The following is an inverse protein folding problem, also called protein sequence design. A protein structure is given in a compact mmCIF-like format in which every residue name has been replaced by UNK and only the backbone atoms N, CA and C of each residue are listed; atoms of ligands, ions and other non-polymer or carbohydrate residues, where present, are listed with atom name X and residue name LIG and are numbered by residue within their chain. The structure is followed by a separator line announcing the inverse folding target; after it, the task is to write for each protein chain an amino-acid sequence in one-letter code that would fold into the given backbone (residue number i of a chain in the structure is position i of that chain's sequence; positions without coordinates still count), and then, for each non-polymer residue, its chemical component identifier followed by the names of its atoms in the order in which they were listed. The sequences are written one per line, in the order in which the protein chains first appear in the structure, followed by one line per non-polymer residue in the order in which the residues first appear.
data_IF_822027349426
#
_entry.id   IF_822027349426
#
_cell.length_a   1.000
_cell.length_b   1.000
_cell.length_c   1.000
_cell.angle_alpha   90.00
_cell.angle_beta   90.00
_cell.angle_gamma   90.00
#
_symmetry.space_group_name_H-M   'P 1'
#
loop_
_entity.id
_entity.type
_entity.pdbx_description
1 polymer ?
#
# COMPACT_ATOMS: atom_id res chain seq x y z
N UNK A 1 4.76 -7.74 4.60
CA UNK A 1 4.21 -7.72 5.91
C UNK A 1 2.68 -8.16 6.54
N UNK A 2 2.42 -7.02 5.31
CA UNK A 2 0.45 -7.32 5.29
C UNK A 2 -0.01 -8.77 4.90
N UNK A 3 0.69 -9.54 4.52
CA UNK A 3 -0.10 -11.20 4.59
C UNK A 3 0.24 -11.84 5.60
N UNK A 4 1.36 -11.17 6.58
CA UNK A 4 1.26 -11.98 7.59
C UNK A 4 0.60 -11.70 9.01
N UNK A 5 -0.07 -9.94 8.90
CA UNK A 5 -1.00 -9.75 9.86
C UNK A 5 -2.42 -10.89 9.16
N UNK A 6 -2.87 -10.30 8.05
CA UNK A 6 -4.21 -10.79 7.10
C UNK A 6 -4.27 -12.61 7.94
N UNK A 7 -3.07 -13.29 7.65
CA UNK A 7 -3.31 -14.69 7.63
C UNK A 7 -3.67 -14.83 9.01
N UNK A 8 -3.60 -14.10 10.58
CA UNK A 8 -4.56 -14.50 11.96
C UNK A 8 -5.96 -14.41 11.56
N UNK A 9 -6.25 -13.73 10.34
CA UNK A 9 -7.53 -13.37 10.86
C UNK A 9 -8.42 -14.11 8.82
N UNK A 10 -7.98 -14.54 7.98
CA UNK A 10 -8.21 -15.72 6.93
C UNK A 10 -9.55 -16.17 7.19
N UNK A 11 -10.09 -16.77 8.19
CA UNK A 11 -10.84 -17.10 9.02
C UNK A 11 -11.93 -17.24 9.42
N UNK A 12 -11.83 -15.48 9.76
CA UNK A 12 -12.87 -14.78 10.58
C UNK A 12 -13.34 -14.06 9.56
N UNK A 13 -14.54 -14.30 9.16
CA UNK A 13 -15.21 -13.58 8.79
C UNK A 13 -15.80 -12.02 8.72
N UNK A 14 -15.99 -12.17 9.87
CA UNK A 14 -16.59 -11.16 10.86
C UNK A 14 -15.50 -9.88 10.64
N UNK A 15 -13.83 -10.42 10.35
CA UNK A 15 -12.87 -9.25 10.05
C UNK A 15 -12.72 -8.73 8.73
N UNK A 16 -13.52 -7.43 8.58
CA UNK A 16 -12.62 -6.94 7.35
C UNK A 16 -11.03 -6.93 6.62
N UNK A 17 -11.10 -7.15 6.28
CA UNK A 17 -9.37 -7.14 5.75
C UNK A 17 -8.76 -6.03 4.49
N UNK A 18 -8.84 -4.83 4.59
CA UNK A 18 -7.98 -3.70 3.59
C UNK A 18 -6.33 -4.02 3.36
N UNK A 19 -6.31 -4.10 2.11
CA UNK A 19 -4.75 -3.77 1.74
C UNK A 19 -4.53 -2.65 0.95
N UNK A 20 -3.76 -1.84 1.46
CA UNK A 20 -3.33 -0.28 0.74
C UNK A 20 -2.02 -0.53 -0.72
N UNK A 21 -2.43 -0.60 -1.69
CA UNK A 21 -1.69 -0.14 -2.66
C UNK A 21 -0.81 1.33 -2.73
N UNK A 22 -0.16 1.41 -3.68
CA UNK A 22 0.77 2.23 -3.96
C UNK A 22 0.41 3.29 -4.83
N UNK A 23 -0.93 4.06 -4.99
CA UNK A 23 -1.51 4.79 -6.42
C UNK A 23 -0.82 5.55 -6.80
N UNK A 24 0.51 6.13 -6.26
CA UNK A 24 1.57 7.09 -6.69
C UNK A 24 0.86 8.36 -6.88
N UNK A 25 1.33 9.00 -8.65
CA UNK A 25 0.22 10.33 -8.50
C UNK A 25 -0.79 10.04 -9.10
N UNK A 26 -1.75 8.82 -9.39
CA UNK A 26 -2.57 8.57 -8.93
C UNK A 26 -3.44 7.81 -10.22
N UNK A 27 -3.94 6.12 -10.15
CA UNK A 27 -3.91 5.64 -11.14
C UNK A 27 -4.19 5.81 -12.46
N UNK A 28 -5.15 7.02 -12.86
CA UNK A 28 -5.17 7.42 -13.99
C UNK A 28 -4.30 8.39 -14.56
N UNK A 29 -3.33 8.59 -13.93
CA UNK A 29 -1.86 8.88 -14.44
C UNK A 29 -1.33 8.23 -15.01
N UNK A 30 -1.12 6.78 -14.84
CA UNK A 30 -0.05 5.82 -15.39
C UNK A 30 0.69 6.02 -14.35
N UNK A 31 1.25 6.64 -13.68
CA UNK A 31 2.70 6.67 -12.67
C UNK A 31 1.99 5.91 -11.45
N UNK A 32 2.05 5.12 -10.96
CA UNK A 32 1.30 4.08 -9.77
C UNK A 32 2.07 3.01 -9.70
N UNK A 33 2.02 2.07 -8.87
CA UNK A 33 2.62 0.47 -8.60
C UNK A 33 0.89 -0.44 -7.83
N UNK A 34 -0.26 -0.16 -8.19
CA UNK A 34 -1.08 -0.67 -7.97
C UNK A 34 -1.81 -1.82 -8.65
N UNK A 35 -1.18 -3.09 -8.33
CA UNK A 35 -0.95 -4.16 -9.16
C UNK A 35 -2.22 -4.73 -9.46
N UNK A 36 -3.41 -5.12 -8.14
CA UNK A 36 -4.49 -5.37 -8.07
C UNK A 36 -5.24 -4.38 -8.48
N UNK A 37 -4.98 -3.41 -8.66
CA UNK A 37 -6.54 -2.35 -9.04
C UNK A 37 -6.11 -2.03 -10.24
N UNK A 38 -5.19 -2.09 -11.15
CA UNK A 38 -4.52 -1.49 -12.49
C UNK A 38 -3.96 -2.37 -13.48
N UNK A 39 -3.59 -3.68 -12.83
CA UNK A 39 -3.26 -4.55 -13.26
C UNK A 39 -3.94 -6.17 -14.27
N UNK A 40 -3.18 -7.15 -14.79
CA UNK A 40 -3.61 -8.26 -15.52
C UNK A 40 -3.00 -9.04 -14.84
N UNK A 41 -4.12 -10.35 -14.77
CA UNK A 41 -3.03 -11.91 -14.59
C UNK A 41 -1.95 -12.07 -15.23
N UNK A 42 -0.79 -12.32 -14.70
CA UNK A 42 0.67 -12.52 -15.78
C UNK A 42 1.48 -13.53 -14.67
N UNK A 43 2.73 -13.27 -15.27
CA UNK A 43 3.34 -14.41 -14.47
C UNK A 43 4.85 -13.18 -14.44
N UNK A 44 5.52 -13.02 -13.10
CA UNK A 44 6.41 -12.37 -12.79
C UNK A 44 6.98 -13.22 -12.24
N UNK A 45 9.11 -13.44 -12.01
CA UNK A 45 9.39 -14.39 -11.35
C UNK A 45 9.01 -15.66 -10.82
N UNK A 46 8.34 -16.00 -12.21
CA UNK A 46 7.85 -17.65 -11.95
C UNK A 46 6.45 -17.88 -11.47
N UNK A 47 5.90 -16.63 -10.47
CA UNK A 47 4.82 -16.64 -9.90
C UNK A 47 3.41 -16.39 -11.22
N UNK A 48 2.13 -16.58 -11.07
CA UNK A 48 1.19 -16.47 -11.58
C UNK A 48 0.76 -15.36 -10.29
N UNK A 49 0.42 -13.84 -11.17
CA UNK A 49 -0.27 -13.14 -10.19
C UNK A 49 -0.66 -11.86 -10.76
N UNK A 50 -0.78 -10.76 -10.38
CA UNK A 50 -1.73 -9.39 -11.13
C UNK A 50 0.12 -8.79 -11.84
N UNK A 51 0.17 -8.18 -12.63
CA UNK A 51 1.08 -7.29 -13.69
C UNK A 51 0.88 -6.30 -13.89
N UNK A 52 1.43 -5.18 -13.49
CA UNK A 52 1.59 -4.03 -14.38
C UNK A 52 2.33 -3.91 -15.85
N UNK A 53 1.57 -4.58 -16.92
CA UNK A 53 2.07 -4.71 -18.02
C UNK A 53 1.24 -4.19 -19.38
N UNK A 54 1.98 -3.65 -20.32
CA UNK A 54 1.21 -3.77 -21.57
C UNK A 54 0.41 -4.38 -22.42
N UNK A 55 0.01 -4.20 -23.59
CA UNK A 55 -0.74 -5.21 -24.17
C UNK A 55 0.40 -6.26 -24.63
N UNK A 56 1.17 -6.05 -24.86
CA UNK A 56 2.47 -7.13 -25.54
C UNK A 56 3.10 -7.92 -24.38
N UNK A 57 2.77 -7.58 -23.20
CA UNK A 57 3.08 -8.28 -21.98
C UNK A 57 4.06 -7.94 -21.33
N UNK A 58 4.74 -6.61 -21.53
CA UNK A 58 6.12 -5.93 -21.27
C UNK A 58 5.62 -5.39 -19.78
N UNK A 59 6.52 -5.34 -19.34
CA UNK A 59 6.27 -4.63 -18.06
C UNK A 59 6.54 -3.05 -17.91
N UNK A 60 5.47 -2.69 -17.10
CA UNK A 60 5.27 -1.28 -17.64
C UNK A 60 5.91 -0.38 -16.26
N UNK A 61 6.84 0.53 -16.32
CA UNK A 61 7.50 1.65 -15.43
C UNK A 61 6.33 2.04 -14.47
N UNK A 62 6.99 1.88 -13.19
CA UNK A 62 5.92 1.65 -11.47
C UNK A 62 6.57 2.71 -11.11
N UNK A 63 5.73 3.46 -10.38
CA UNK A 63 6.26 4.64 -9.52
C UNK A 63 5.50 5.18 -8.39
N UNK A 64 6.17 4.61 -7.26
CA UNK A 64 6.06 5.16 -5.58
C UNK A 64 6.76 5.84 -4.96
N UNK A 65 6.43 6.97 -4.06
CA UNK A 65 7.44 7.39 -3.23
C UNK A 65 8.00 6.89 -2.12
N UNK A 66 7.57 5.08 -1.66
CA UNK A 66 8.42 3.84 -1.16
C UNK A 66 8.51 3.11 -2.21
N UNK A 67 9.82 3.10 -1.95
CA UNK A 67 10.64 2.31 -2.66
C UNK A 67 9.84 0.79 -2.64
N UNK A 68 9.97 0.57 -1.09
CA UNK A 68 9.30 -1.04 -1.35
C UNK A 68 8.23 -1.67 -2.07
N UNK A 69 7.48 -0.28 -2.25
CA UNK A 69 6.00 -0.47 -3.02
C UNK A 69 6.09 -0.39 -4.51
N UNK A 70 7.32 0.25 -4.73
CA UNK A 70 7.35 0.41 -6.52
C UNK A 70 7.81 -0.12 -7.11
N UNK A 71 6.68 -1.05 -7.27
CA UNK A 71 7.02 -2.72 -8.10
C UNK A 71 5.65 -3.22 -8.89
N UNK A 72 6.29 -3.62 -10.14
CA UNK A 72 5.09 -3.60 -10.87
C UNK A 72 4.03 -5.13 -10.82
N UNK A 73 4.51 -5.88 -9.42
CA UNK A 73 3.79 -6.90 -9.38
C UNK A 73 3.39 -7.10 -7.66
N UNK A 74 2.42 -8.21 -7.54
CA UNK A 74 2.19 -8.45 -5.91
C UNK A 74 2.20 -10.08 -5.71
N UNK A 75 2.18 -10.20 -4.65
CA UNK A 75 2.39 -12.24 -4.07
C UNK A 75 1.29 -12.62 -4.65
N UNK A 76 1.07 -13.65 -5.41
CA UNK A 76 0.34 -14.45 -5.39
C UNK A 76 -0.68 -14.65 -4.00
N UNK A 77 -0.40 -14.77 -3.34
CA UNK A 77 -1.23 -15.01 -2.11
C UNK A 77 -2.38 -13.44 -2.25
N UNK A 78 -1.85 -12.62 -2.10
CA UNK A 78 -2.60 -11.15 -2.35
C UNK A 78 -3.31 -11.22 -3.39
N UNK A 79 -3.22 -11.51 -4.60
CA UNK A 79 -4.10 -11.96 -5.89
C UNK A 79 -5.03 -12.98 -5.23
N UNK A 80 -4.80 -13.70 -4.49
CA UNK A 80 -6.10 -14.78 -4.48
C UNK A 80 -6.44 -14.09 -3.53
N UNK A 81 -6.63 -13.50 -2.17
CA UNK A 81 -7.40 -13.06 -1.36
C UNK A 81 -8.26 -11.79 -2.42
N UNK A 82 -7.94 -11.02 -3.10
CA UNK A 82 -8.33 -10.03 -4.17
C UNK A 82 -9.74 -11.34 -4.94
N UNK A 83 -8.95 -11.84 -5.34
CA UNK A 83 -9.75 -12.62 -6.34
C UNK A 83 -11.32 -13.32 -5.68
N UNK A 84 -10.82 -13.78 -4.34
CA UNK A 84 -11.79 -14.43 -3.93
C UNK A 84 -12.57 -14.10 -2.69
N UNK A 85 -12.54 -12.01 -2.60
CA UNK A 85 -13.01 -11.10 -2.16
C UNK A 85 -12.73 -11.33 -0.62
N UNK A 86 -11.92 -12.27 -0.16
CA UNK A 86 -11.34 -12.35 1.38
C UNK A 86 -10.69 -11.07 1.94
N UNK A 87 -10.37 -10.41 0.50
CA UNK A 87 -9.08 -8.65 1.04
C UNK A 87 -9.90 -8.06 -0.07
N UNK A 88 -10.06 -6.41 0.72
CA UNK A 88 -10.00 -5.71 -0.40
C UNK A 88 -8.62 -4.81 -0.63
N UNK A 89 -8.36 -4.15 -1.82
CA UNK A 89 -7.11 -3.60 -1.89
C UNK A 89 -7.59 -2.00 -2.60
N UNK A 90 -6.99 -1.16 -1.98
CA UNK A 90 -7.20 0.32 -2.23
C UNK A 90 -6.20 1.09 -2.72
N UNK A 91 -6.06 2.04 -3.39
CA UNK A 91 -5.08 2.92 -4.06
C UNK A 91 -4.95 3.88 -3.11
N UNK A 92 -3.86 4.09 -2.91
CA UNK A 92 -3.02 5.33 -1.87
C UNK A 92 -2.23 5.70 -2.38
N UNK A 93 -2.73 7.59 -2.74
CA UNK A 93 -1.58 8.39 -3.53
C UNK A 93 -0.39 8.80 -2.50
N UNK A 94 0.95 8.88 -3.10
CA UNK A 94 2.31 9.60 -2.61
C UNK A 94 2.20 10.32 -1.88
N UNK A 95 0.98 11.30 -1.91
CA UNK A 95 0.77 12.80 -1.32
C UNK A 95 -0.22 12.02 0.13
N UNK A 96 -0.69 11.26 0.02
CA UNK A 96 -1.99 11.01 1.04
C UNK A 96 -0.81 9.92 2.27
N UNK A 97 -0.05 9.34 1.58
CA UNK A 97 1.43 8.60 2.23
C UNK A 97 2.17 9.18 2.81
N UNK A 98 2.40 10.35 2.46
CA UNK A 98 3.15 11.70 3.19
C UNK A 98 2.06 12.16 4.54
N UNK A 99 1.15 12.65 3.72
CA UNK A 99 0.16 13.00 5.01
C UNK A 99 -0.21 12.20 6.34
N UNK A 100 -0.04 11.13 6.01
CA UNK A 100 -0.16 9.85 6.85
C UNK A 100 1.12 10.21 8.11
N UNK A 101 2.31 9.80 7.09
CA UNK A 101 3.93 10.15 7.99
C UNK A 101 3.96 10.91 8.58
N UNK A 102 3.72 12.54 8.40
CA UNK A 102 3.81 13.21 9.09
C UNK A 102 3.00 13.75 10.79
N UNK A 103 1.38 13.18 9.79
CA UNK A 103 0.41 13.04 11.22
C UNK A 103 0.48 12.26 12.40
N UNK A 104 1.59 10.69 11.83
CA UNK A 104 2.00 9.99 13.01
C UNK A 104 3.11 10.63 13.66
N UNK A 105 4.25 10.86 12.89
CA UNK A 105 5.39 11.80 13.41
C UNK A 105 5.30 12.90 14.30
N UNK A 106 3.91 13.48 14.63
CA UNK A 106 3.72 14.82 15.20
C UNK A 106 2.65 14.53 16.07
N UNK A 107 1.75 13.34 15.86
CA UNK A 107 1.17 13.19 16.92
C UNK A 107 1.53 11.99 18.13
N UNK A 108 2.19 11.13 17.62
CA UNK A 108 2.79 9.72 18.23
C UNK A 108 4.79 9.85 18.63
N UNK A 109 5.00 10.58 17.73
CA UNK A 109 6.34 10.70 17.60
C UNK A 109 7.14 9.63 17.32
N UNK A 110 6.26 8.84 16.40
CA UNK A 110 6.89 7.74 15.68
C UNK A 110 6.74 8.43 14.09
N UNK A 111 7.95 7.87 13.83
CA UNK A 111 8.48 7.53 11.92
C UNK A 111 8.00 6.53 11.71
N UNK A 112 7.18 6.17 10.58
CA UNK A 112 6.73 4.76 10.02
C UNK A 112 6.72 4.91 8.75
N UNK A 113 7.41 3.81 8.05
CA UNK A 113 7.87 3.40 7.01
C UNK A 113 7.32 3.90 5.92
N UNK A 114 7.99 4.35 4.61
CA UNK A 114 6.60 5.33 3.97
C UNK A 114 5.55 4.31 3.30
N UNK A 115 6.04 2.59 2.99
CA UNK A 115 5.43 1.40 3.12
C UNK A 115 4.20 1.12 4.13
N UNK A 116 4.45 1.55 5.36
CA UNK A 116 3.71 1.67 6.26
C UNK A 116 2.71 2.97 6.52
N UNK A 117 2.92 4.09 6.13
CA UNK A 117 2.21 5.03 5.84
C UNK A 117 0.92 5.30 4.65
N UNK A 118 1.09 3.90 3.73
CA UNK A 118 0.28 3.81 3.12
C UNK A 118 -1.03 3.12 3.62
N UNK A 119 -0.50 2.31 4.32
CA UNK A 119 -1.49 1.36 5.15
C UNK A 119 -2.27 2.02 6.29
N UNK A 120 -1.62 3.38 6.84
CA UNK A 120 -1.98 4.20 7.99
C UNK A 120 -3.05 5.09 7.10
N UNK A 121 -2.79 5.86 6.19
CA UNK A 121 -3.72 6.70 5.31
C UNK A 121 -4.99 6.12 5.16
N UNK A 122 -4.81 4.81 4.97
CA UNK A 122 -6.14 4.33 4.32
C UNK A 122 -6.94 4.13 5.97
N UNK A 123 -5.73 3.50 6.99
CA UNK A 123 -6.48 2.86 8.29
C UNK A 123 -7.60 4.78 8.81
N UNK A 124 -6.72 5.62 8.54
CA UNK A 124 -6.88 7.08 9.13
C UNK A 124 -8.75 6.95 8.21
N UNK A 125 -8.68 6.75 6.86
CA UNK A 125 -9.95 6.79 5.85
C UNK A 125 -10.57 6.30 6.53
N UNK A 126 -10.81 5.23 7.15
CA UNK A 126 -11.35 3.93 7.46
C UNK A 126 -12.42 3.99 8.47
N UNK A 127 -11.38 4.94 9.22
CA UNK A 127 -11.67 5.38 11.30
C UNK A 127 -12.57 6.19 11.05
N UNK A 128 -13.27 7.31 10.21
CA UNK A 128 -13.39 8.34 9.97
C UNK A 128 -14.97 7.97 10.04
N UNK A 129 -15.00 6.74 9.03
CA UNK A 129 -16.20 6.29 7.82
C UNK A 129 -16.66 4.94 9.18
N UNK A 130 -15.96 5.01 10.26
CA UNK A 130 -16.68 3.50 11.27
C UNK A 130 -17.05 4.28 12.37
N UNK A 131 -18.30 3.49 12.96
CA UNK A 131 -18.53 3.74 14.23
C UNK A 131 -17.58 3.57 15.30
N UNK A 132 -17.71 4.52 16.44
CA UNK A 132 -16.66 4.58 17.49
C UNK A 132 -16.13 3.15 18.46
N UNK A 133 -16.81 2.07 17.91
CA UNK A 133 -17.22 1.08 19.15
C UNK A 133 -16.33 -0.29 17.93
N UNK A 134 -15.57 0.02 16.79
CA UNK A 134 -15.25 -1.03 16.23
C UNK A 134 -13.75 -0.22 15.54
N UNK A 135 -13.19 -1.41 15.85
CA UNK A 135 -11.75 -1.43 16.29
C UNK A 135 -11.30 -1.87 14.40
N UNK A 136 -10.14 -0.14 14.28
CA UNK A 136 -9.50 -0.52 13.12
C UNK A 136 -7.72 -1.08 13.59
N UNK A 137 -7.38 -2.48 12.72
CA UNK A 137 -5.83 -2.68 13.76
C UNK A 137 -4.89 -2.27 12.26
N UNK A 138 -3.87 -1.61 12.17
CA UNK A 138 -3.21 -0.60 11.29
C UNK A 138 -1.93 -1.67 11.69
N UNK A 139 -1.03 -2.21 10.50
CA UNK A 139 0.03 -3.27 10.69
C UNK A 139 1.06 -1.71 10.49
N UNK A 140 1.84 -1.28 11.10
CA UNK A 140 3.24 -0.78 11.30
C UNK A 140 4.36 -1.14 10.71
N UNK A 141 4.50 -1.65 10.09
CA UNK A 141 5.12 -3.06 9.64
C UNK A 141 6.68 -2.30 9.10
N UNK A 142 7.03 -1.29 9.57
CA UNK A 142 9.06 -0.83 9.47
C UNK A 142 8.92 0.93 9.91
N UNK A 143 9.72 1.11 10.17
CA UNK A 143 11.03 2.45 10.29
C UNK A 143 10.48 3.39 9.33
N UNK A 144 10.35 4.64 9.75
CA UNK A 144 10.97 5.58 8.26
C UNK A 144 12.35 5.99 8.56
N UNK A 145 13.26 6.25 9.28
CA UNK A 145 14.76 6.41 9.63
C UNK A 145 15.17 6.23 8.26
N UNK A 146 14.87 5.36 7.68
CA UNK A 146 15.35 4.96 5.99
C UNK A 146 15.30 6.28 5.14
N UNK A 147 13.79 6.77 5.11
CA UNK A 147 12.94 7.17 4.30
C UNK A 147 13.16 8.69 4.27
N UNK A 148 13.69 9.13 5.47
CA UNK A 148 14.04 10.66 6.04
C UNK A 148 14.41 11.53 4.89
N UNK A 149 15.47 11.07 3.86
CA UNK A 149 16.49 11.97 3.18
C UNK A 149 15.50 11.79 2.24
N UNK A 150 14.48 10.64 1.67
CA UNK A 150 13.90 11.01 0.67
C UNK A 150 12.87 12.28 0.28
N UNK A 151 12.07 12.06 1.78
CA UNK A 151 11.03 12.74 2.43
C UNK A 151 11.46 14.32 2.12
N UNK A 152 12.96 14.60 3.16
CA UNK A 152 13.38 15.61 3.04
C UNK A 152 13.57 16.70 1.54
N UNK A 153 14.30 15.64 0.43
CA UNK A 153 14.63 16.12 -0.95
C UNK A 153 13.22 16.36 -1.55
N UNK A 154 12.20 15.00 -1.44
CA UNK A 154 10.73 15.66 -2.18
C UNK A 154 10.05 17.16 -1.09
N UNK A 155 10.45 17.34 -0.28
CA UNK A 155 9.79 18.97 0.74
C UNK A 155 10.59 20.17 0.16
N UNK A 156 11.73 19.69 -0.12
CA UNK A 156 13.17 21.20 -0.41
C UNK A 156 13.55 21.23 0.89
N UNK A 157 14.11 20.37 1.82
CA UNK A 157 14.80 20.63 3.18
C UNK A 157 15.92 19.94 2.74
N UNK A 158 16.88 20.66 3.68
CA UNK A 158 17.88 19.97 3.40
C UNK A 158 18.82 19.46 4.84
N UNK A 159 18.79 18.42 4.99
CA UNK A 159 19.30 17.71 6.75
C UNK A 159 20.75 18.04 6.66
#
# INVERSE_FOLDING_TARGET
NAIGLFHAFLNDRQVEIVGAEAAGDGIGTGRHAASIAAGRPGVLHGNRTYVLCDDDGQIIETHSVSAGLDYPGVGPEHAFLADTGRARYLGITDEEALQAFHLLAHTEGILPALESSHALAQAIKLARERPRDQIVLCNLSGRGDKDVHTIAAREGLVL
#
